data_IF_908876927639
#
_entry.id   IF_908876927639
#
_cell.length_a   1.000
_cell.length_b   1.000
_cell.length_c   1.000
_cell.angle_alpha   90.00
_cell.angle_beta   90.00
_cell.angle_gamma   90.00
#
_symmetry.space_group_name_H-M   'P 1'
#
loop_
_entity.id
_entity.type
_entity.pdbx_description
1 polymer ?
#
# COMPACT_ATOMS: atom_id res chain seq x y z
N UNK A 1 14.83 0.54 23.41
CA UNK A 1 15.22 0.74 21.72
C UNK A 1 14.14 -0.03 21.71
N UNK A 2 13.60 1.32 20.37
CA UNK A 2 12.50 0.90 19.22
C UNK A 2 13.06 0.23 18.29
N UNK A 3 11.91 -1.22 18.67
CA UNK A 3 12.60 -2.33 17.72
C UNK A 3 11.92 -1.93 16.59
N UNK A 4 12.32 -2.86 15.37
CA UNK A 4 11.41 -2.93 14.43
C UNK A 4 10.90 -3.72 14.25
N UNK A 5 9.24 -4.11 14.27
CA UNK A 5 8.18 -5.11 14.12
C UNK A 5 8.79 -5.85 12.79
N UNK A 6 8.39 -7.10 12.69
CA UNK A 6 8.66 -8.52 12.34
C UNK A 6 7.55 -8.57 11.46
N UNK A 7 6.24 -7.78 11.67
CA UNK A 7 5.27 -8.19 11.38
C UNK A 7 4.78 -7.01 10.07
N UNK A 8 4.28 -7.39 8.81
CA UNK A 8 4.26 -6.85 7.63
C UNK A 8 2.76 -5.90 8.11
N UNK A 9 2.91 -4.58 8.48
CA UNK A 9 1.73 -3.01 8.80
C UNK A 9 1.38 -2.87 7.20
N UNK A 10 0.17 -3.21 7.34
CA UNK A 10 -0.92 -3.59 5.70
C UNK A 10 -1.53 -2.20 6.38
N UNK A 11 -1.17 -1.02 5.36
CA UNK A 11 -2.55 0.09 5.47
C UNK A 11 -3.34 -0.24 4.12
N UNK A 12 -4.96 -0.62 4.42
CA UNK A 12 -5.57 -0.44 3.22
C UNK A 12 -6.14 0.62 3.10
N UNK A 13 -6.49 1.04 1.71
CA UNK A 13 -7.88 2.10 1.39
C UNK A 13 -8.45 1.69 0.76
N UNK A 14 -9.55 1.41 1.39
CA UNK A 14 -11.06 1.50 0.70
C UNK A 14 -11.88 2.62 0.52
N UNK A 15 -12.90 2.63 -0.60
CA UNK A 15 -13.24 3.47 -1.23
C UNK A 15 -14.02 3.57 -2.47
N UNK A 16 -14.93 4.39 -3.01
CA UNK A 16 -15.93 4.17 -4.49
C UNK A 16 -15.05 4.54 -5.68
N UNK A 17 -15.52 4.33 -6.66
CA UNK A 17 -14.80 3.96 -7.89
C UNK A 17 -14.85 6.10 -8.02
N UNK A 18 -13.82 6.16 -8.69
CA UNK A 18 -13.63 7.64 -9.07
C UNK A 18 -13.08 8.63 -7.45
N UNK A 19 -13.57 8.37 -6.24
CA UNK A 19 -12.74 8.76 -5.27
C UNK A 19 -10.95 8.80 -5.68
N UNK A 20 -9.93 10.29 -4.97
CA UNK A 20 -9.01 10.10 -4.97
C UNK A 20 -8.14 9.85 -3.77
N UNK A 21 -7.12 9.58 -4.11
CA UNK A 21 -6.15 8.68 -2.88
C UNK A 21 -4.68 9.71 -3.45
N UNK A 22 -4.23 10.38 -2.20
CA UNK A 22 -2.39 10.81 -2.46
C UNK A 22 -1.89 9.68 -1.98
N UNK A 23 -0.55 8.86 -2.03
CA UNK A 23 0.38 8.46 -1.81
C UNK A 23 1.09 8.79 -0.31
N UNK A 24 1.40 10.12 -0.74
CA UNK A 24 2.27 10.95 -0.33
C UNK A 24 3.36 10.65 -0.24
N UNK A 25 4.62 11.28 -0.07
CA UNK A 25 6.07 11.10 -0.54
C UNK A 25 6.72 9.68 -0.10
N UNK A 26 7.42 8.94 -0.34
CA UNK A 26 8.10 7.83 -0.47
C UNK A 26 7.37 6.45 -0.58
N UNK A 27 6.55 6.63 -1.07
CA UNK A 27 5.31 5.42 -1.32
C UNK A 27 5.74 5.13 -3.49
N UNK A 28 5.50 3.98 -3.73
CA UNK A 28 6.06 3.60 -4.91
C UNK A 28 5.16 2.85 -5.21
N UNK A 29 4.52 2.74 -6.45
CA UNK A 29 3.87 1.49 -7.04
C UNK A 29 5.12 0.49 -7.38
N UNK A 30 4.64 -0.74 -7.03
CA UNK A 30 5.28 -1.86 -6.24
C UNK A 30 5.00 -3.09 -7.87
N UNK A 31 4.65 -2.43 -9.09
CA UNK A 31 3.97 -3.69 -10.05
C UNK A 31 3.09 -4.33 -9.15
N UNK A 32 3.10 -4.80 -8.04
CA UNK A 32 2.71 -6.17 -7.84
C UNK A 32 0.94 -5.63 -7.29
N UNK A 33 0.09 -6.88 -7.41
CA UNK A 33 -1.68 -6.53 -7.18
C UNK A 33 -1.86 -7.75 -6.02
N UNK A 34 -2.76 -7.66 -5.05
CA UNK A 34 -3.05 -8.57 -4.16
C UNK A 34 -4.74 -8.31 -3.68
N UNK A 35 -5.14 -9.86 -3.62
CA UNK A 35 -6.67 -9.83 -3.83
C UNK A 35 -6.70 -10.59 -2.27
N UNK A 36 -7.61 -9.88 -1.65
CA UNK A 36 -8.34 -10.46 -0.32
C UNK A 36 -9.65 -9.91 -0.54
N UNK A 37 -10.48 -11.21 0.16
CA UNK A 37 -12.17 -11.46 0.17
C UNK A 37 -12.59 -10.90 -0.83
N UNK A 38 -12.22 -11.01 -2.32
CA UNK A 38 -12.84 -10.18 -3.22
C UNK A 38 -12.48 -9.46 -4.22
N UNK A 39 -11.44 -8.52 -2.82
CA UNK A 39 -11.34 -7.04 -3.43
C UNK A 39 -9.71 -7.16 -3.98
N UNK A 40 -9.08 -6.63 -5.05
CA UNK A 40 -8.03 -6.32 -5.37
C UNK A 40 -7.78 -4.94 -5.49
N UNK A 41 -6.29 -5.19 -4.61
CA UNK A 41 -5.45 -3.69 -4.82
C UNK A 41 -4.08 -3.57 -5.44
N UNK A 42 -3.50 -2.05 -5.97
CA UNK A 42 -2.55 -1.81 -6.23
C UNK A 42 -1.71 -1.60 -5.02
N UNK A 43 -0.24 -2.61 -4.69
CA UNK A 43 0.30 -2.59 -4.08
C UNK A 43 1.71 -1.17 -3.91
N UNK A 44 1.54 -0.53 -3.01
CA UNK A 44 3.03 0.65 -3.08
C UNK A 44 3.71 0.10 -1.86
N UNK A 45 5.14 0.72 -2.15
CA UNK A 45 5.83 -0.20 -1.16
C UNK A 45 7.02 0.94 -0.64
N UNK A 46 7.22 1.36 0.19
CA UNK A 46 8.03 2.64 0.86
C UNK A 46 9.59 2.69 0.21
N UNK A 47 10.05 3.72 -0.17
CA UNK A 47 11.21 3.61 -0.43
C UNK A 47 12.68 3.40 0.72
N UNK A 48 12.14 3.76 1.76
CA UNK A 48 13.19 3.39 2.72
C UNK A 48 12.87 2.12 3.50
N UNK A 49 11.36 1.57 2.86
CA UNK A 49 11.21 -0.19 3.39
C UNK A 49 12.24 -0.61 2.13
N UNK A 50 13.54 -0.98 3.71
CA UNK A 50 14.65 -1.90 3.26
C UNK A 50 14.19 -3.03 2.26
N UNK A 51 14.73 -4.09 1.47
CA UNK A 51 14.37 -5.12 0.72
C UNK A 51 13.15 -6.05 2.02
N UNK A 52 13.74 -6.16 3.44
CA UNK A 52 12.77 -6.86 4.33
C UNK A 52 12.08 -6.08 5.42
N UNK A 53 12.05 -4.47 4.76
CA UNK A 53 10.93 -3.57 5.60
C UNK A 53 9.65 -3.71 5.08
N UNK A 54 8.47 -4.05 5.85
CA UNK A 54 7.54 -4.69 6.46
C UNK A 54 6.17 -3.65 5.93
N UNK A 55 6.38 -1.84 5.47
CA UNK A 55 5.08 -1.42 5.51
C UNK A 55 4.39 -1.32 3.67
N UNK A 56 3.66 -1.94 3.43
CA UNK A 56 2.68 -1.79 2.22
C UNK A 56 1.40 -1.39 2.31
N UNK A 57 1.37 0.08 1.52
CA UNK A 57 0.13 0.67 1.23
C UNK A 57 -0.85 -0.38 -0.12
N UNK A 58 -1.71 -0.47 0.34
CA UNK A 58 -2.32 -1.22 -0.25
C UNK A 58 -3.99 -0.39 -1.10
N UNK A 59 -4.32 -0.40 -2.11
CA UNK A 59 -5.28 0.64 -2.42
C UNK A 59 -5.59 -0.02 -3.71
N UNK A 60 -7.08 0.18 -3.16
CA UNK A 60 -8.51 -0.64 -3.76
C UNK A 60 -8.47 -0.16 -5.14
N UNK A 61 -8.45 -1.17 -5.87
CA UNK A 61 -8.19 -0.90 -7.95
C UNK A 61 -9.70 -0.02 -8.28
N UNK A 62 -9.93 0.93 -9.01
CA UNK A 62 -10.93 1.50 -9.36
C UNK A 62 -10.73 3.03 -8.41
N UNK A 63 -9.84 2.94 -7.72
CA UNK A 63 -9.18 4.61 -7.20
C UNK A 63 -8.67 4.95 -7.89
N UNK A 64 -8.68 7.00 -7.79
CA UNK A 64 -7.73 7.29 -8.98
C UNK A 64 -6.46 7.77 -7.95
N UNK A 65 -4.90 7.42 -8.14
CA UNK A 65 -4.11 7.84 -7.58
C UNK A 65 -3.63 8.59 -7.99
N UNK A 66 -3.26 9.93 -7.47
CA UNK A 66 -2.41 11.53 -7.61
C UNK A 66 -1.14 11.43 -7.16
#
# INVERSE_FOLDING_TARGET
MLDISSETNILKVVGNSGDNVTTGLGFSDSIANETVDGVTYDVYTHSDANTDAKVALWIEQGLTVL
#
